data_IF_636098868167
#
_entry.id   IF_636098868167
#
_cell.length_a   1.000
_cell.length_b   1.000
_cell.length_c   1.000
_cell.angle_alpha   90.00
_cell.angle_beta   90.00
_cell.angle_gamma   90.00
#
_symmetry.space_group_name_H-M   'P 1'
#
loop_
_entity.id
_entity.type
_entity.pdbx_description
1 polymer ?
#
# COMPACT_ATOMS: atom_id res chain seq x y z
N UNK A 1 9.21 -22.83 12.01
CA UNK A 1 8.11 -23.30 11.28
C UNK A 1 6.52 -23.38 11.59
N UNK A 2 6.91 -23.43 12.78
CA UNK A 2 5.29 -23.46 13.68
C UNK A 2 5.27 -21.61 14.51
N UNK A 3 6.88 -21.17 14.29
CA UNK A 3 6.42 -19.39 15.28
C UNK A 3 6.53 -18.52 14.37
N UNK A 4 6.38 -18.80 12.92
CA UNK A 4 5.91 -17.68 12.18
C UNK A 4 4.57 -17.52 12.27
N UNK A 5 3.56 -18.56 12.17
CA UNK A 5 1.95 -18.15 12.16
C UNK A 5 1.88 -17.82 13.52
N UNK A 6 2.35 -18.06 14.78
CA UNK A 6 1.94 -17.42 15.74
C UNK A 6 2.44 -16.03 16.19
N UNK A 7 3.46 -15.38 15.39
CA UNK A 7 3.47 -13.97 15.46
C UNK A 7 2.75 -13.10 14.57
N UNK A 8 2.03 -13.18 13.55
CA UNK A 8 1.05 -12.36 12.67
C UNK A 8 -0.26 -12.18 13.23
N UNK A 9 -0.70 -13.49 14.43
CA UNK A 9 -1.53 -13.40 15.22
C UNK A 9 -1.15 -12.46 16.49
N UNK A 10 -0.27 -12.52 17.26
CA UNK A 10 0.36 -11.86 18.01
C UNK A 10 1.00 -10.29 18.06
N UNK A 11 1.46 -10.16 16.80
CA UNK A 11 1.52 -9.08 16.37
C UNK A 11 0.18 -7.90 16.05
N UNK A 12 -0.58 -8.40 16.20
CA UNK A 12 -1.94 -7.71 15.96
C UNK A 12 -2.77 -7.07 17.19
N UNK A 13 -2.19 -8.63 18.35
CA UNK A 13 -2.72 -8.33 19.85
C UNK A 13 -1.81 -7.43 20.44
N UNK A 14 -0.28 -7.32 20.05
CA UNK A 14 0.32 -6.30 20.87
C UNK A 14 0.17 -5.05 20.87
N UNK A 15 -0.43 -4.49 19.36
CA UNK A 15 -0.58 -3.52 19.32
C UNK A 15 -1.62 -2.85 20.09
N UNK A 16 -2.43 -3.94 20.62
CA UNK A 16 -3.95 -3.47 20.72
C UNK A 16 -4.07 -3.44 22.56
N UNK A 17 -2.24 -3.69 23.28
CA UNK A 17 -2.43 -3.45 24.47
C UNK A 17 -1.52 -2.64 24.92
N UNK A 18 -1.70 -1.40 24.61
CA UNK A 18 -0.61 -0.37 25.18
C UNK A 18 -1.83 0.80 25.43
N UNK A 19 -3.28 0.69 25.68
CA UNK A 19 -4.24 1.64 25.80
C UNK A 19 -5.27 1.35 27.08
N UNK A 20 -4.67 1.29 28.66
CA UNK A 20 -5.82 0.63 29.64
C UNK A 20 -7.01 2.47 29.69
N UNK A 21 -7.58 1.72 29.48
CA UNK A 21 -8.67 2.55 29.94
C UNK A 21 -10.07 2.00 30.80
N UNK A 22 -10.07 2.78 32.03
CA UNK A 22 -11.61 1.83 32.76
C UNK A 22 -12.95 1.47 31.76
N UNK A 23 -13.34 0.47 31.93
CA UNK A 23 -14.90 0.38 32.03
C UNK A 23 -15.97 1.25 32.43
N UNK A 24 -17.03 2.05 32.07
CA UNK A 24 -18.57 1.92 31.91
C UNK A 24 -18.90 2.27 31.47
N UNK A 25 -19.81 1.01 30.37
CA UNK A 25 -21.05 1.44 29.07
C UNK A 25 -22.72 1.97 29.59
N UNK A 26 -22.88 3.25 28.44
CA UNK A 26 -24.39 2.93 28.33
C UNK A 26 -24.17 2.88 26.65
N UNK A 27 -25.48 2.34 26.27
CA UNK A 27 -25.88 2.00 24.55
C UNK A 27 -25.74 2.82 23.83
N UNK A 28 -25.84 2.91 22.56
CA UNK A 28 -25.49 3.72 21.58
C UNK A 28 -26.80 4.39 20.71
N UNK A 29 -26.95 5.77 20.71
CA UNK A 29 -27.65 6.38 19.75
C UNK A 29 -26.47 6.39 18.84
N UNK A 30 -27.26 6.57 17.61
CA UNK A 30 -27.44 6.75 16.20
C UNK A 30 -25.53 7.72 15.76
N UNK A 31 -25.32 7.58 14.71
CA UNK A 31 -24.18 8.01 14.10
C UNK A 31 -23.31 9.40 14.44
N UNK A 32 -22.22 9.17 15.36
CA UNK A 32 -21.07 10.61 14.84
C UNK A 32 -19.96 10.06 16.46
N UNK A 33 -19.03 10.33 15.71
CA UNK A 33 -17.35 10.59 16.41
C UNK A 33 -16.94 9.15 16.95
N UNK A 34 -16.43 8.49 16.19
CA UNK A 34 -14.84 7.70 16.70
C UNK A 34 -14.20 8.72 17.22
N UNK A 35 -13.93 9.71 18.23
CA UNK A 35 -13.05 10.44 18.59
C UNK A 35 -12.12 9.68 19.72
N UNK A 36 -10.93 8.79 18.86
CA UNK A 36 -9.65 8.60 19.69
C UNK A 36 -9.58 9.63 20.38
N UNK A 37 -9.88 10.37 21.44
CA UNK A 37 -8.91 10.72 22.30
C UNK A 37 -7.46 10.83 22.74
N UNK A 38 -6.76 10.77 22.18
CA UNK A 38 -5.31 9.82 22.74
C UNK A 38 -4.17 10.62 21.48
N UNK A 39 -3.05 11.57 22.07
CA UNK A 39 -1.99 11.90 21.45
C UNK A 39 -0.65 10.70 21.50
N UNK A 40 -0.95 9.58 20.36
CA UNK A 40 -0.02 8.50 19.98
C UNK A 40 0.23 8.46 19.07
N UNK A 41 1.07 8.94 18.49
CA UNK A 41 2.77 8.65 17.67
C UNK A 41 2.98 7.25 18.07
N UNK A 42 2.96 6.09 17.21
CA UNK A 42 3.58 4.80 17.21
C UNK A 42 4.78 5.13 18.63
N UNK A 43 4.79 4.23 19.24
CA UNK A 43 6.07 4.27 20.45
C UNK A 43 6.70 3.29 20.21
N UNK A 44 8.27 3.42 20.53
CA UNK A 44 9.11 2.72 19.83
C UNK A 44 9.15 1.86 21.49
N UNK A 45 9.65 0.71 21.66
CA UNK A 45 10.50 -0.26 22.36
C UNK A 45 12.18 0.39 22.10
N UNK A 46 12.85 -0.22 23.43
CA UNK A 46 13.83 0.11 22.86
C UNK A 46 14.77 -1.17 21.60
N UNK A 47 14.17 -2.38 21.50
CA UNK A 47 14.48 -3.10 20.26
C UNK A 47 13.88 -2.53 18.96
N UNK A 48 12.92 -1.41 18.67
CA UNK A 48 12.30 -1.10 17.63
C UNK A 48 13.03 0.14 17.55
N UNK A 49 13.98 0.98 18.05
CA UNK A 49 14.88 2.06 18.02
C UNK A 49 15.93 1.49 17.58
N UNK A 50 16.20 0.53 18.28
CA UNK A 50 17.94 -0.02 17.71
C UNK A 50 17.77 -0.82 16.14
N UNK A 51 16.76 -1.47 15.90
CA UNK A 51 16.14 -1.79 14.46
C UNK A 51 16.30 -0.51 13.76
N UNK A 52 15.54 0.53 13.85
CA UNK A 52 15.55 1.88 12.89
C UNK A 52 17.16 2.46 12.73
N UNK A 53 17.75 2.34 13.79
CA UNK A 53 19.15 2.61 13.97
C UNK A 53 19.89 2.06 13.07
N UNK A 54 19.90 0.85 13.13
CA UNK A 54 20.77 -0.39 12.36
C UNK A 54 19.88 -0.33 10.66
N UNK A 55 18.84 -0.05 10.52
CA UNK A 55 17.70 0.46 8.87
C UNK A 55 18.98 1.63 8.47
N UNK A 56 18.65 2.54 9.47
CA UNK A 56 19.22 4.31 8.82
C UNK A 56 20.88 3.90 8.56
N UNK A 57 21.39 2.81 9.26
CA UNK A 57 22.79 3.11 8.88
C UNK A 57 22.93 2.08 7.38
N UNK A 58 22.26 1.35 6.87
CA UNK A 58 22.28 0.70 6.08
C UNK A 58 22.49 1.32 4.23
N UNK A 59 23.47 0.32 3.38
CA UNK A 59 23.93 1.31 2.33
C UNK A 59 22.58 1.51 1.63
N UNK A 60 22.51 2.85 0.49
CA UNK A 60 21.79 3.43 0.22
C UNK A 60 20.87 4.01 1.05
N UNK A 61 20.59 4.08 2.26
CA UNK A 61 19.33 5.08 2.75
C UNK A 61 19.71 6.27 2.80
N UNK A 62 18.88 6.98 2.69
CA UNK A 62 18.86 8.53 2.44
C UNK A 62 17.77 8.74 3.43
N UNK A 63 17.63 9.46 4.37
CA UNK A 63 16.62 10.12 5.22
C UNK A 63 16.37 11.96 4.49
N UNK A 64 15.45 11.75 4.19
CA UNK A 64 14.75 12.63 3.24
C UNK A 64 13.80 14.00 4.07
N UNK A 65 15.18 15.13 4.47
CA UNK A 65 14.46 16.28 5.33
C UNK A 65 12.73 16.96 4.38
N UNK A 66 11.91 16.69 5.02
CA UNK A 66 10.86 17.29 4.63
C UNK A 66 10.67 19.43 5.27
N UNK A 67 9.74 19.67 3.93
CA UNK A 67 9.51 21.49 4.33
C UNK A 67 8.92 21.83 6.14
N UNK A 68 7.98 20.44 6.66
CA UNK A 68 7.28 20.80 7.84
C UNK A 68 8.36 20.36 9.14
N UNK A 69 9.78 19.96 8.63
CA UNK A 69 10.68 19.29 10.19
C UNK A 69 10.81 18.40 10.35
N UNK A 70 10.04 17.29 9.61
CA UNK A 70 10.21 15.82 9.61
C UNK A 70 11.00 15.16 8.53
N UNK A 71 11.62 13.81 8.97
CA UNK A 71 12.29 13.29 8.26
C UNK A 71 12.09 12.23 7.81
N UNK A 72 11.96 11.31 6.63
CA UNK A 72 11.44 9.85 5.66
C UNK A 72 12.21 9.57 5.26
N UNK A 73 12.14 7.44 5.48
CA UNK A 73 13.43 7.30 5.09
C UNK A 73 13.07 6.62 3.45
N UNK A 74 14.21 7.10 2.87
CA UNK A 74 14.52 6.48 1.65
C UNK A 74 15.44 5.10 1.20
N UNK A 75 15.49 4.08 1.05
CA UNK A 75 17.06 3.12 0.16
C UNK A 75 16.95 3.13 -1.12
N UNK A 76 17.76 3.38 -1.85
CA UNK A 76 18.23 3.19 -2.99
C UNK A 76 18.86 1.67 -3.50
N UNK A 77 18.08 1.38 -4.65
CA UNK A 77 18.68 -0.03 -4.90
C UNK A 77 19.04 0.13 -6.69
N UNK A 78 20.09 -0.49 -6.93
CA UNK A 78 20.42 -0.34 -8.69
C UNK A 78 21.39 1.06 -8.70
N UNK A 79 21.54 1.30 -9.75
CA UNK A 79 21.88 2.94 -10.36
C UNK A 79 21.49 2.73 -12.02
N UNK A 80 20.73 4.16 -12.10
CA UNK A 80 20.25 4.77 -13.42
C UNK A 80 20.06 5.88 -13.59
N UNK A 81 20.80 6.60 -14.97
CA UNK A 81 20.18 8.13 -15.07
C UNK A 81 18.79 7.96 -16.08
N UNK A 82 18.27 7.31 -16.10
CA UNK A 82 17.34 7.09 -17.29
C UNK A 82 16.01 6.41 -16.46
N UNK A 83 16.33 5.57 -15.76
CA UNK A 83 14.86 5.15 -15.14
C UNK A 83 15.07 4.93 -13.71
N UNK A 84 13.93 6.04 -13.27
CA UNK A 84 14.27 6.19 -11.74
C UNK A 84 12.53 5.75 -11.41
N UNK A 85 12.79 4.94 -10.68
CA UNK A 85 11.53 4.07 -9.91
C UNK A 85 11.37 4.94 -8.20
N UNK A 86 10.10 5.62 -7.89
CA UNK A 86 10.31 5.49 -6.43
C UNK A 86 9.01 4.77 -6.11
N UNK A 87 8.67 4.02 -4.97
CA UNK A 87 7.57 3.06 -4.87
C UNK A 87 7.25 3.39 -3.58
N UNK A 88 5.65 3.22 -3.65
CA UNK A 88 5.09 3.77 -2.39
C UNK A 88 3.66 2.78 -2.25
N UNK A 89 4.33 2.62 -1.02
CA UNK A 89 3.73 1.40 -0.23
C UNK A 89 2.36 1.30 -0.28
N UNK A 90 1.46 0.58 0.70
CA UNK A 90 0.43 0.56 0.86
C UNK A 90 -0.01 0.32 2.30
N UNK A 91 -1.22 0.24 2.39
CA UNK A 91 -1.60 0.08 4.20
C UNK A 91 -2.70 0.98 4.45
N UNK A 92 -2.84 2.25 4.55
CA UNK A 92 -1.24 2.93 4.71
C UNK A 92 -0.54 2.76 6.04
N UNK A 93 0.68 3.46 6.03
CA UNK A 93 1.38 2.90 7.01
C UNK A 93 1.78 1.50 7.50
N UNK A 94 1.72 0.49 6.40
CA UNK A 94 2.89 -0.52 6.38
C UNK A 94 4.40 0.13 6.17
N UNK A 95 5.37 -0.59 5.87
CA UNK A 95 6.91 -0.41 5.31
C UNK A 95 6.81 -0.72 4.28
N UNK A 96 7.90 -0.21 3.31
CA UNK A 96 8.43 -0.64 1.71
C UNK A 96 8.77 -2.10 2.08
N UNK A 97 9.05 -2.73 2.87
CA UNK A 97 9.52 -4.06 2.97
C UNK A 97 8.53 -5.13 2.01
N UNK A 98 7.27 -4.90 1.99
CA UNK A 98 6.97 -6.14 1.25
C UNK A 98 6.73 -5.83 -0.12
N UNK A 99 7.17 -4.40 -0.69
CA UNK A 99 7.50 -3.99 -1.93
C UNK A 99 9.19 -4.00 -2.51
N UNK A 100 9.37 -4.38 -1.69
CA UNK A 100 10.95 -5.39 -1.91
C UNK A 100 11.36 -5.86 -2.76
N UNK A 101 10.46 -6.77 -3.55
CA UNK A 101 10.33 -7.44 -4.71
C UNK A 101 10.79 -6.84 -5.83
N UNK A 102 10.52 -5.92 -6.30
CA UNK A 102 10.41 -4.73 -6.63
C UNK A 102 12.28 -4.38 -6.83
N UNK A 103 12.55 -3.95 -5.70
CA UNK A 103 14.58 -4.00 -5.82
C UNK A 103 14.82 -5.18 -5.87
N UNK A 104 14.73 -6.23 -6.14
CA UNK A 104 15.39 -6.89 -6.53
C UNK A 104 15.40 -7.94 -7.64
N UNK A 105 13.99 -7.05 -7.89
CA UNK A 105 13.87 -7.93 -9.49
C UNK A 105 14.31 -6.61 -10.95
N UNK A 106 13.91 -5.20 -10.39
CA UNK A 106 14.07 -4.30 -11.65
C UNK A 106 15.34 -3.94 -11.83
N UNK A 107 16.62 -3.92 -11.16
CA UNK A 107 17.85 -3.10 -11.20
C UNK A 107 18.43 -3.94 -12.33
N UNK A 108 18.29 -5.13 -12.56
CA UNK A 108 18.99 -6.14 -12.99
C UNK A 108 17.87 -7.13 -13.80
N UNK A 109 16.88 -6.73 -14.26
CA UNK A 109 15.86 -7.30 -14.91
C UNK A 109 16.00 -7.54 -16.26
N UNK A 110 16.26 -8.42 -17.00
CA UNK A 110 16.69 -8.22 -18.42
C UNK A 110 15.92 -7.97 -19.60
N UNK A 111 14.45 -7.77 -19.63
CA UNK A 111 13.73 -7.02 -20.53
C UNK A 111 13.72 -5.44 -20.15
N UNK A 112 14.84 -5.07 -19.47
CA UNK A 112 15.24 -3.46 -19.61
C UNK A 112 16.92 -3.23 -19.65
N UNK A 113 17.60 -4.33 -20.13
CA UNK A 113 18.81 -4.19 -20.41
C UNK A 113 19.98 -3.99 -19.11
N UNK A 114 21.21 -3.60 -19.89
CA UNK A 114 22.19 -3.35 -18.42
C UNK A 114 22.21 -1.95 -17.87
N UNK A 115 22.01 -2.12 -16.61
CA UNK A 115 21.67 -0.76 -15.40
C UNK A 115 20.30 -0.18 -15.77
N UNK A 116 19.50 -0.68 -15.55
CA UNK A 116 18.27 -0.93 -16.05
C UNK A 116 17.39 0.13 -15.21
N UNK A 117 17.48 -0.59 -13.93
CA UNK A 117 16.33 0.83 -13.33
C UNK A 117 17.30 0.88 -12.13
N UNK A 118 17.54 2.17 -11.47
CA UNK A 118 17.45 2.75 -10.00
C UNK A 118 15.86 2.81 -9.30
N UNK A 119 16.32 2.23 -8.35
CA UNK A 119 14.25 1.89 -7.56
C UNK A 119 14.86 2.39 -5.94
N UNK A 120 13.82 3.23 -5.79
CA UNK A 120 13.98 3.63 -4.12
C UNK A 120 12.51 3.58 -3.41
N UNK A 121 13.22 2.68 -2.42
CA UNK A 121 12.05 2.35 -1.29
C UNK A 121 11.68 3.52 -0.58
N UNK A 122 10.64 3.79 -0.30
CA UNK A 122 10.27 5.03 0.81
C UNK A 122 9.09 4.51 1.78
N UNK A 123 9.56 4.97 2.84
CA UNK A 123 8.70 4.66 4.13
C UNK A 123 7.39 5.85 4.25
N UNK A 124 6.26 5.98 3.97
CA UNK A 124 5.89 7.14 4.03
C UNK A 124 5.55 8.00 5.72
N UNK A 125 5.55 9.16 5.85
CA UNK A 125 5.34 9.50 6.99
C UNK A 125 4.56 9.01 7.78
N UNK A 126 4.81 8.69 9.24
CA UNK A 126 3.87 7.80 10.32
C UNK A 126 4.30 6.47 9.72
N UNK A 127 4.96 5.66 8.69
CA UNK A 127 5.30 4.33 9.01
C UNK A 127 6.87 4.12 10.00
N UNK A 128 7.09 2.95 9.90
CA UNK A 128 7.57 2.85 11.22
C UNK A 128 9.43 3.25 10.66
N UNK A 129 9.75 3.29 9.71
CA UNK A 129 11.47 3.96 9.83
C UNK A 129 10.96 5.47 8.90
N UNK A 130 10.12 6.02 9.07
CA UNK A 130 9.53 7.52 9.30
C UNK A 130 9.53 7.90 10.62
N UNK A 131 9.61 9.58 10.27
CA UNK A 131 8.93 9.94 11.61
C UNK A 131 7.90 9.84 11.85
N UNK A 132 7.19 9.95 13.09
CA UNK A 132 5.92 9.81 13.57
C UNK A 132 5.46 11.35 13.64
N UNK A 133 4.46 11.88 13.21
CA UNK A 133 3.81 12.95 12.66
C UNK A 133 2.85 13.05 13.73
N UNK A 134 2.03 14.52 14.19
CA UNK A 134 0.80 14.48 14.65
C UNK A 134 -0.05 14.24 13.98
N UNK A 135 -1.59 13.30 14.55
CA UNK A 135 -2.31 13.16 13.37
C UNK A 135 -3.15 14.14 12.52
N UNK A 136 -3.31 15.43 12.97
CA UNK A 136 -3.07 16.29 11.58
C UNK A 136 -2.69 16.09 10.69
N UNK A 137 -1.69 15.52 10.56
CA UNK A 137 -0.77 15.67 9.30
C UNK A 137 -1.07 14.23 8.47
N UNK A 138 -2.28 13.61 9.10
CA UNK A 138 -2.42 12.45 8.48
C UNK A 138 -3.35 12.39 7.23
N UNK A 139 -2.99 13.10 6.18
CA UNK A 139 -4.12 13.04 5.22
C UNK A 139 -3.90 13.21 3.32
N UNK A 140 -3.79 13.19 2.35
CA UNK A 140 -3.81 12.58 1.29
C UNK A 140 -3.37 13.74 0.84
N UNK A 141 -3.70 14.99 0.88
CA UNK A 141 -2.91 16.60 0.45
C UNK A 141 -1.41 16.45 1.09
N UNK A 142 -1.03 16.30 2.24
CA UNK A 142 0.38 16.70 2.76
C UNK A 142 0.96 15.21 2.27
N UNK A 143 0.54 13.85 2.13
CA UNK A 143 1.47 13.00 1.57
C UNK A 143 1.43 13.23 -0.05
N UNK A 144 0.81 13.19 -0.68
CA UNK A 144 1.21 14.26 -2.39
C UNK A 144 2.13 14.70 -2.13
N UNK A 145 2.01 16.26 -1.27
CA UNK A 145 3.53 17.00 -0.89
C UNK A 145 4.58 16.11 -0.86
N UNK A 146 4.73 15.33 0.25
CA UNK A 146 5.59 14.75 0.57
C UNK A 146 6.16 13.82 -0.62
N UNK A 147 5.81 13.01 -1.36
CA UNK A 147 6.23 12.75 -2.59
C UNK A 147 6.79 13.32 -2.96
N UNK A 148 6.60 15.02 -3.79
CA UNK A 148 6.88 16.11 -4.66
C UNK A 148 8.42 16.21 -3.76
N UNK A 149 8.12 16.71 -2.64
CA UNK A 149 9.41 16.57 -1.78
C UNK A 149 10.52 15.36 -1.59
N UNK A 150 10.14 14.61 -1.69
CA UNK A 150 10.94 13.15 -1.65
C UNK A 150 11.62 12.99 -3.03
N UNK A 151 10.73 13.21 -4.22
CA UNK A 151 11.16 13.42 -5.43
C UNK A 151 12.18 13.94 -6.10
N UNK A 152 11.88 15.22 -5.44
CA UNK A 152 13.05 16.64 -5.49
C UNK A 152 14.42 16.03 -5.09
N UNK A 153 14.53 16.15 -3.45
CA UNK A 153 15.51 15.13 -3.18
C UNK A 153 16.02 14.05 -3.78
N UNK A 154 15.18 13.22 -4.39
CA UNK A 154 16.06 12.48 -4.93
C UNK A 154 16.52 12.70 -6.44
N UNK A 155 15.95 14.05 -6.93
CA UNK A 155 16.77 14.37 -8.31
C UNK A 155 16.10 13.75 -9.34
N UNK A 156 14.65 13.17 -9.13
CA UNK A 156 13.57 13.25 -10.42
C UNK A 156 13.40 13.74 -11.00
N UNK A 157 12.93 13.59 -12.27
CA UNK A 157 11.95 14.17 -12.89
C UNK A 157 11.35 14.11 -14.61
N UNK A 158 10.38 14.29 -15.13
CA UNK A 158 9.56 14.23 -16.24
C UNK A 158 10.75 13.11 -17.40
N UNK A 159 12.24 13.07 -17.31
CA UNK A 159 12.99 12.51 -18.09
C UNK A 159 13.15 10.89 -17.68
N UNK A 160 13.03 10.70 -16.23
CA UNK A 160 13.30 9.42 -15.86
C UNK A 160 12.84 9.11 -14.48
N UNK A 161 11.73 9.30 -14.00
CA UNK A 161 10.59 9.48 -13.12
C UNK A 161 9.52 8.58 -13.21
N UNK A 162 9.37 7.33 -12.38
CA UNK A 162 8.66 6.38 -12.54
C UNK A 162 7.87 6.35 -11.15
N UNK A 163 6.84 6.57 -11.47
CA UNK A 163 6.09 6.19 -10.12
C UNK A 163 5.35 5.25 -9.76
N UNK A 164 5.48 4.19 -8.73
CA UNK A 164 5.03 3.25 -8.79
C UNK A 164 4.41 2.78 -7.19
N UNK A 165 2.75 2.52 -7.04
CA UNK A 165 1.82 2.54 -5.82
C UNK A 165 1.53 1.66 -6.01
N UNK A 166 1.43 0.57 -4.74
CA UNK A 166 0.46 -0.34 -4.40
C UNK A 166 -0.57 -0.30 -3.32
N UNK A 167 -2.10 -0.79 -3.65
CA UNK A 167 -2.70 -0.40 -2.36
C UNK A 167 -2.80 0.73 -2.29
N UNK A 168 -3.58 1.48 -1.06
CA UNK A 168 -3.41 3.01 -0.72
C UNK A 168 -2.00 3.70 -1.48
N UNK A 169 -0.58 2.89 -1.50
CA UNK A 169 0.46 4.05 -2.44
C UNK A 169 0.17 3.67 -3.92
N UNK A 170 -0.92 2.94 -4.40
CA UNK A 170 -1.67 3.10 -5.45
C UNK A 170 -2.68 4.51 -5.97
N UNK A 171 -3.59 4.88 -4.59
CA UNK A 171 -4.66 5.94 -4.86
C UNK A 171 -3.79 6.98 -4.81
N UNK A 172 -2.43 6.96 -3.61
CA UNK A 172 -1.35 8.36 -3.62
C UNK A 172 -0.65 8.56 -4.75
N UNK A 173 -0.88 7.37 -5.41
CA UNK A 173 0.47 7.84 -7.44
C UNK A 173 -0.85 8.52 -8.14
N UNK A 174 -1.96 7.62 -7.83
CA UNK A 174 -3.10 8.60 -9.23
C UNK A 174 -3.23 10.35 -8.54
N UNK A 175 -3.45 10.02 -7.22
CA UNK A 175 -3.31 11.48 -6.60
C UNK A 175 -2.36 12.67 -6.83
N UNK A 176 -1.17 11.82 -6.86
CA UNK A 176 -0.12 12.71 -7.52
C UNK A 176 0.50 13.53 -9.14
N UNK A 177 -0.22 11.88 -9.80
CA UNK A 177 -0.22 12.18 -11.22
C UNK A 177 -1.58 13.46 -11.24
N UNK A 178 -2.43 13.28 -10.61
CA UNK A 178 -3.32 14.68 -11.36
C UNK A 178 -2.98 16.32 -10.99
N UNK A 179 -1.97 15.97 -9.61
CA UNK A 179 -1.27 16.98 -8.85
C UNK A 179 -0.25 17.38 -9.81
N UNK A 180 0.70 16.61 -10.17
CA UNK A 180 1.77 17.19 -10.60
C UNK A 180 2.20 16.08 -12.02
N UNK A 181 1.27 16.21 -12.95
CA UNK A 181 1.49 15.75 -14.13
C UNK A 181 2.82 16.02 -14.79
N UNK A 182 3.17 17.21 -15.05
CA UNK A 182 4.41 17.21 -15.54
C UNK A 182 5.58 16.68 -15.21
N UNK A 183 5.69 16.19 -13.71
CA UNK A 183 7.10 15.42 -13.20
C UNK A 183 7.45 14.37 -13.50
N UNK A 184 5.90 13.32 -14.36
CA UNK A 184 5.99 11.48 -14.42
C UNK A 184 6.26 11.45 -15.73
N UNK A 185 7.14 10.20 -15.96
CA UNK A 185 7.98 9.78 -17.78
C UNK A 185 6.71 8.73 -17.29
N UNK A 186 6.41 7.91 -16.14
CA UNK A 186 5.21 6.58 -16.06
C UNK A 186 4.58 6.98 -14.87
N UNK A 187 3.60 5.81 -14.91
CA UNK A 187 2.71 5.46 -13.51
C UNK A 187 2.59 4.25 -13.37
N UNK A 188 2.48 3.95 -12.48
CA UNK A 188 1.90 2.21 -12.39
C UNK A 188 1.08 2.42 -11.24
N UNK A 189 0.09 2.01 -11.48
CA UNK A 189 -1.14 1.81 -10.49
C UNK A 189 -1.52 -0.22 -9.95
N UNK A 190 -0.90 -0.16 -8.50
CA UNK A 190 -1.10 -1.63 -8.46
C UNK A 190 -2.38 -1.87 -7.56
N UNK A 191 -2.88 -2.51 -7.69
CA UNK A 191 -3.98 -3.04 -6.80
C UNK A 191 -4.86 -2.23 -6.20
N UNK A 192 -5.41 -0.98 -6.95
CA UNK A 192 -5.66 0.02 -6.42
C UNK A 192 -7.24 0.50 -7.37
N UNK A 193 -8.35 0.22 -6.67
CA UNK A 193 -9.59 1.10 -7.48
C UNK A 193 -9.20 2.99 -6.95
N UNK A 194 -9.52 3.23 -8.11
CA UNK A 194 -10.49 4.87 -8.01
C UNK A 194 -11.44 5.51 -7.66
N UNK A 195 -12.01 4.37 -6.84
CA UNK A 195 -13.19 4.97 -5.83
C UNK A 195 -13.51 3.71 -4.86
N UNK A 196 -13.10 4.12 -3.66
CA UNK A 196 -13.17 3.51 -2.49
C UNK A 196 -14.91 2.70 -2.10
N UNK A 197 -15.82 3.91 -2.31
CA UNK A 197 -17.15 2.78 -2.30
C UNK A 197 -17.15 1.87 -2.80
N UNK A 198 -16.69 2.02 -4.31
CA UNK A 198 -16.83 1.15 -5.40
C UNK A 198 -15.60 -0.58 -4.78
N UNK A 199 -14.58 -0.47 -3.93
CA UNK A 199 -13.84 -1.32 -3.59
C UNK A 199 -14.61 -1.86 -1.93
N UNK A 200 -15.29 -1.34 -1.41
CA UNK A 200 -16.21 -1.87 -0.30
C UNK A 200 -16.97 -2.74 -1.25
N UNK A 201 -17.96 -2.21 -2.29
CA UNK A 201 -18.86 -2.43 -2.80
C UNK A 201 -18.66 -3.99 -3.15
N UNK A 202 -17.89 -4.38 -4.44
CA UNK A 202 -16.89 -5.39 -4.77
C UNK A 202 -16.62 -6.31 -3.63
N UNK A 203 -16.55 -6.25 -2.39
CA UNK A 203 -16.08 -6.96 -1.08
C UNK A 203 -17.39 -7.28 -0.47
N UNK A 204 -18.52 -6.34 -0.39
CA UNK A 204 -19.25 -6.64 -0.28
C UNK A 204 -20.45 -7.63 -0.54
N UNK A 205 -20.42 -7.53 -2.32
CA UNK A 205 -21.29 -8.05 -2.96
C UNK A 205 -20.78 -9.39 -4.12
N UNK A 206 -19.00 -9.49 -3.99
CA UNK A 206 -18.59 -9.95 -4.89
C UNK A 206 -17.70 -11.44 -4.06
N UNK A 207 -17.39 -10.94 -2.94
CA UNK A 207 -16.13 -11.36 -2.22
C UNK A 207 -16.97 -11.86 -1.00
N UNK A 208 -17.42 -11.30 -0.39
CA UNK A 208 -18.39 -11.81 0.98
C UNK A 208 -19.39 -13.15 0.83
N UNK A 209 -20.41 -12.85 -0.63
CA UNK A 209 -20.91 -13.84 -0.98
C UNK A 209 -20.26 -15.43 -1.47
N UNK A 210 -18.63 -15.18 -2.01
CA UNK A 210 -18.38 -16.80 -2.41
C UNK A 210 -17.63 -17.36 -1.62
N UNK A 211 -17.61 -16.53 0.17
CA UNK A 211 -17.33 -17.54 1.36
C UNK A 211 -18.48 -18.05 1.95
N UNK A 212 -18.39 -18.87 2.90
CA UNK A 212 -19.42 -19.57 3.61
C UNK A 212 -19.99 -19.18 4.09
N UNK A 213 -21.86 -19.08 3.70
CA UNK A 213 -22.50 -18.50 5.00
C UNK A 213 -22.44 -18.06 6.55
N UNK A 214 -21.71 -19.37 6.86
CA UNK A 214 -21.87 -19.50 8.40
C UNK A 214 -20.45 -18.28 8.83
N UNK A 215 -19.41 -18.74 8.08
CA UNK A 215 -18.44 -18.03 8.45
C UNK A 215 -19.06 -15.97 7.78
N UNK A 216 -19.66 -15.93 6.96
CA UNK A 216 -19.70 -14.25 7.12
C UNK A 216 -20.50 -14.03 7.98
N UNK A 217 -21.42 -14.67 8.35
CA UNK A 217 -22.51 -14.79 10.00
C UNK A 217 -21.52 -14.39 11.22
N UNK A 218 -20.31 -15.34 10.72
CA UNK A 218 -19.08 -15.45 12.51
C UNK A 218 -19.12 -13.86 12.21
N UNK A 219 -18.33 -13.94 10.97
CA UNK A 219 -17.26 -12.03 11.09
C UNK A 219 -18.54 -10.74 11.07
N UNK A 220 -19.59 -11.06 10.36
CA UNK A 220 -20.17 -9.79 10.47
C UNK A 220 -20.55 -9.99 12.28
N UNK A 221 -20.68 -10.65 13.13
CA UNK A 221 -21.39 -10.66 14.50
C UNK A 221 -20.48 -10.20 15.66
N UNK A 222 -18.51 -10.21 14.83
CA UNK A 222 -17.95 -9.66 15.76
C UNK A 222 -17.37 -8.08 14.92
N UNK A 223 -17.82 -7.82 13.86
CA UNK A 223 -17.96 -6.41 13.38
C UNK A 223 -19.18 -6.11 14.27
N UNK A 224 -20.15 -6.10 14.33
CA UNK A 224 -21.53 -5.72 15.11
C UNK A 224 -20.86 -5.44 16.41
N UNK A 225 -20.24 -6.21 17.03
CA UNK A 225 -19.70 -6.14 17.93
C UNK A 225 -18.81 -4.90 18.53
N UNK A 226 -18.18 -4.54 17.39
CA UNK A 226 -17.05 -3.40 17.40
C UNK A 226 -15.52 -4.89 17.62
N UNK A 227 -15.70 -5.54 17.55
CA UNK A 227 -14.89 -6.76 18.37
C UNK A 227 -13.25 -6.93 17.46
N UNK A 228 -13.00 -6.32 16.32
CA UNK A 228 -11.99 -6.15 15.85
C UNK A 228 -10.81 -6.81 16.35
N UNK A 229 -10.31 -6.90 17.65
CA UNK A 229 -9.14 -7.38 18.20
C UNK A 229 -9.25 -8.47 18.50
N UNK A 230 -10.45 -9.16 18.45
CA UNK A 230 -10.55 -10.50 19.37
C UNK A 230 -9.70 -11.60 18.17
N UNK A 231 -9.20 -12.10 18.99
CA UNK A 231 -8.09 -13.31 18.28
C UNK A 231 -8.49 -14.33 17.60
N UNK A 232 -9.77 -14.34 17.87
CA UNK A 232 -10.44 -15.47 16.78
C UNK A 232 -11.12 -14.55 15.59
N UNK A 233 -11.54 -13.54 15.73
CA UNK A 233 -11.80 -12.32 14.20
C UNK A 233 -10.69 -12.54 13.37
N UNK A 234 -9.51 -12.22 14.23
CA UNK A 234 -7.96 -11.56 13.65
C UNK A 234 -7.70 -13.17 12.50
N UNK A 235 -8.11 -14.51 13.24
CA UNK A 235 -7.55 -15.77 12.64
C UNK A 235 -8.40 -16.18 11.61
N UNK A 236 -9.93 -15.73 12.19
CA UNK A 236 -10.62 -16.05 10.69
C UNK A 236 -10.19 -14.75 9.10
N UNK A 237 -10.07 -13.47 9.67
CA UNK A 237 -9.75 -13.13 8.32
C UNK A 237 -8.52 -13.24 8.09
N UNK A 238 -7.29 -13.91 8.24
CA UNK A 238 -6.27 -13.88 7.97
C UNK A 238 -6.26 -15.55 7.32
N UNK A 239 -7.18 -16.11 7.86
CA UNK A 239 -7.16 -17.88 7.41
C UNK A 239 -7.91 -17.45 6.35
N UNK A 240 -9.13 -17.12 5.98
CA UNK A 240 -10.02 -17.65 4.99
C UNK A 240 -10.56 -16.11 3.96
N UNK A 241 -9.64 -14.80 3.98
CA UNK A 241 -9.64 -13.61 3.25
C UNK A 241 -7.97 -13.66 3.17
N UNK A 242 -7.01 -13.00 3.90
CA UNK A 242 -6.23 -12.76 3.57
C UNK A 242 -5.13 -13.74 3.00
N UNK A 243 -5.29 -15.09 3.25
CA UNK A 243 -4.86 -16.11 2.79
C UNK A 243 -5.34 -16.56 1.10
N UNK A 244 -6.60 -15.73 0.63
CA UNK A 244 -6.72 -15.95 -0.69
C UNK A 244 -7.12 -14.84 -1.49
N UNK A 245 -6.53 -13.62 -0.94
CA UNK A 245 -7.00 -12.21 -1.55
C UNK A 245 -6.36 -11.02 -1.39
N UNK A 246 -4.94 -11.43 -1.01
CA UNK A 246 -3.79 -10.46 0.26
C UNK A 246 -2.52 -11.20 -0.67
N UNK A 247 -2.24 -12.04 0.06
CA UNK A 247 -1.03 -12.76 -0.75
C UNK A 247 -1.16 -14.62 -0.81
N UNK A 248 -1.16 -15.33 -1.71
CA UNK A 248 -1.40 -16.87 -2.09
C UNK A 248 -0.53 -17.54 -1.66
N UNK A 249 0.54 -17.19 -1.84
CA UNK A 249 1.81 -18.02 -1.56
C UNK A 249 1.67 -19.04 0.20
N UNK A 250 1.50 -20.23 0.34
CA UNK A 250 1.68 -21.00 1.47
C UNK A 250 2.36 -20.54 2.74
N UNK A 251 4.10 -19.41 2.08
CA UNK A 251 4.50 -19.43 2.84
C UNK A 251 4.65 -17.76 2.57
N UNK A 252 4.31 -17.31 3.13
CA UNK A 252 4.43 -15.45 3.19
C UNK A 252 5.95 -15.38 3.19
N UNK A 253 6.65 -14.22 2.26
CA UNK A 253 8.11 -13.69 1.95
C UNK A 253 8.24 -13.33 3.36
N UNK A 254 9.50 -13.10 4.32
CA UNK A 254 9.47 -11.96 5.11
C UNK A 254 9.40 -11.29 5.64
N UNK A 255 9.92 -10.63 3.80
CA UNK A 255 9.52 -8.97 4.08
C UNK A 255 7.97 -8.84 3.92
N UNK A 256 7.23 -9.77 3.47
CA UNK A 256 5.47 -9.16 3.93
C UNK A 256 5.41 -9.21 5.32
N UNK A 257 6.07 -10.17 5.93
CA UNK A 257 5.29 -10.95 7.14
C UNK A 257 6.19 -9.23 7.98
N UNK A 258 7.48 -9.04 7.94
CA UNK A 258 7.96 -8.00 8.54
C UNK A 258 7.33 -7.17 8.44
N UNK A 259 6.62 -6.50 7.03
CA UNK A 259 6.03 -4.94 6.95
C UNK A 259 4.62 -5.18 7.97
N UNK A 260 4.48 -6.19 7.80
CA UNK A 260 2.65 -6.34 8.55
C UNK A 260 3.63 -6.23 10.07
N UNK A 261 4.19 -6.64 10.42
CA UNK A 261 4.48 -6.95 11.74
C UNK A 261 5.05 -5.29 12.21
N UNK A 262 5.54 -4.42 11.35
CA UNK A 262 5.40 -3.36 11.93
C UNK A 262 4.27 -2.14 10.84
N UNK A 263 3.18 -2.45 10.69
CA UNK A 263 2.21 -1.72 10.81
C UNK A 263 1.63 -0.47 11.59
N UNK A 264 2.05 0.50 11.89
CA UNK A 264 1.38 1.51 12.10
C UNK A 264 -0.25 1.02 11.94
N UNK A 265 -0.55 0.74 13.18
CA UNK A 265 -1.97 0.04 13.24
C UNK A 265 -3.21 1.46 13.55
N UNK A 266 -2.12 1.96 14.17
CA UNK A 266 -3.50 3.58 14.62
C UNK A 266 -3.77 4.32 12.91
N UNK A 267 -2.79 5.08 12.37
CA UNK A 267 -2.67 5.40 11.37
C UNK A 267 -4.02 4.13 10.47
N UNK A 268 -3.44 3.31 10.11
CA UNK A 268 -4.09 2.53 8.95
C UNK A 268 -5.60 2.53 9.81
N UNK A 269 -6.36 2.05 11.00
CA UNK A 269 -7.35 2.03 11.73
C UNK A 269 -8.03 3.30 11.13
N UNK A 270 -7.45 4.05 11.34
CA UNK A 270 -7.66 5.67 11.33
C UNK A 270 -8.29 6.54 9.59
N UNK A 271 -7.30 5.93 8.50
CA UNK A 271 -7.39 6.09 7.20
C UNK A 271 -8.63 4.60 6.80
N UNK A 272 -7.74 3.86 6.86
CA UNK A 272 -8.31 2.50 5.77
C UNK A 272 -9.88 2.06 6.50
N UNK A 273 -9.74 2.07 7.99
CA UNK A 273 -10.56 0.75 8.57
C UNK A 273 -10.41 -0.15 9.37
N UNK A 274 -10.61 -1.16 10.40
CA UNK A 274 -10.16 -2.03 10.89
C UNK A 274 -9.38 -3.16 9.64
N UNK A 275 -9.79 -3.33 8.47
CA UNK A 275 -8.62 -4.60 7.50
C UNK A 275 -9.15 -3.87 6.61
N UNK A 276 -8.42 -5.19 5.71
CA UNK A 276 -9.25 -5.04 4.14
C UNK A 276 -10.42 -5.43 3.82
N UNK A 277 -10.78 -6.51 4.94
CA UNK A 277 -11.89 -7.25 4.82
C UNK A 277 -13.22 -6.13 5.10
N UNK A 278 -12.78 -5.19 5.69
CA UNK A 278 -13.93 -4.06 6.46
C UNK A 278 -13.24 -2.57 6.35
N UNK A 279 -13.60 -2.23 5.29
CA UNK A 279 -13.25 -0.75 4.78
C UNK A 279 -13.82 0.31 5.52
N UNK A 280 -13.43 1.31 6.24
CA UNK A 280 -14.23 1.88 6.72
C UNK A 280 -13.28 3.74 6.70
N UNK A 281 -12.95 4.30 7.96
CA UNK A 281 -12.06 5.06 7.76
C UNK A 281 -12.36 6.40 7.16
N UNK A 282 -11.41 7.27 7.10
CA UNK A 282 -11.71 8.82 6.60
C UNK A 282 -11.38 9.02 5.04
N UNK A 283 -10.94 7.42 4.25
CA UNK A 283 -10.85 7.41 2.83
C UNK A 283 -12.54 7.06 2.29
N UNK A 284 -13.21 6.28 3.02
CA UNK A 284 -14.83 5.68 2.65
C UNK A 284 -15.15 6.48 1.82
N UNK A 285 -15.32 7.81 1.60
CA UNK A 285 -15.92 8.75 0.49
C UNK A 285 -14.62 9.01 -0.90
N UNK A 286 -13.47 8.24 -0.45
CA UNK A 286 -12.52 8.85 -1.57
C UNK A 286 -13.28 8.26 -2.97
N UNK A 287 -13.23 9.18 -4.04
CA UNK A 287 -13.61 8.76 -5.01
C UNK A 287 -12.68 9.30 -6.66
N UNK A 288 -12.42 9.34 -7.41
CA UNK A 288 -11.77 10.18 -8.33
C UNK A 288 -11.96 9.95 -9.47
N UNK A 289 -12.98 8.81 -9.81
CA UNK A 289 -13.08 7.90 -11.52
C UNK A 289 -13.20 8.85 -11.59
N UNK A 290 -13.80 10.07 -12.07
CA UNK A 290 -14.72 10.99 -12.71
C UNK A 290 -13.49 11.51 -13.31
N UNK A 291 -11.89 11.95 -12.98
CA UNK A 291 -10.95 12.65 -12.99
C UNK A 291 -9.83 11.93 -13.61
N UNK A 292 -9.86 10.59 -13.63
CA UNK A 292 -9.00 9.39 -14.48
C UNK A 292 -8.37 10.10 -16.00
N UNK A 293 -9.35 11.12 -16.70
CA UNK A 293 -9.59 11.36 -17.61
C UNK A 293 -7.96 12.37 -17.84
N UNK A 294 -8.13 13.45 -16.65
CA UNK A 294 -6.98 14.51 -16.44
C UNK A 294 -5.45 13.83 -16.48
N UNK A 295 -5.71 12.49 -16.16
CA UNK A 295 -4.56 11.40 -16.37
C UNK A 295 -3.86 11.37 -17.85
N UNK A 296 -2.52 12.36 -18.08
CA UNK A 296 -1.88 11.90 -19.51
C UNK A 296 -0.93 11.20 -19.62
N UNK A 297 -0.02 10.61 -18.52
CA UNK A 297 1.25 9.97 -18.55
C UNK A 297 0.72 8.83 -18.89
N UNK A 298 1.93 8.25 -19.46
CA UNK A 298 1.81 6.49 -19.63
C UNK A 298 1.40 5.95 -18.31
N UNK A 299 0.31 5.22 -18.20
CA UNK A 299 0.00 4.39 -17.01
C UNK A 299 -0.06 2.79 -17.59
N UNK A 300 0.13 2.61 -16.25
CA UNK A 300 -0.06 0.64 -16.15
C UNK A 300 -1.07 0.91 -15.07
N UNK A 301 -1.90 -0.07 -15.61
CA UNK A 301 -2.51 -0.30 -13.92
C UNK A 301 -2.96 -1.70 -14.01
N UNK A 302 -2.26 -2.18 -12.74
CA UNK A 302 -2.09 -3.72 -12.49
C UNK A 302 -3.07 -4.19 -11.85
N UNK A 303 -3.67 -5.35 -12.32
CA UNK A 303 -4.64 -5.99 -11.07
C UNK A 303 -4.44 -7.65 -11.14
N UNK A 304 -5.36 -8.22 -10.16
CA UNK A 304 -5.05 -9.54 -9.65
C UNK A 304 -6.50 -10.24 -9.74
N UNK A 305 -6.83 -11.29 -10.43
CA UNK A 305 -7.94 -12.06 -10.30
C UNK A 305 -8.52 -12.44 -9.37
N UNK A 306 -7.25 -12.83 -7.93
CA UNK A 306 -8.02 -13.22 -6.62
C UNK A 306 -7.62 -11.78 -5.91
N UNK A 307 -7.53 -10.67 -6.25
CA UNK A 307 -7.36 -9.61 -5.74
C UNK A 307 -8.84 -9.20 -4.67
N UNK A 308 -7.99 -8.51 -3.48
CA UNK A 308 -9.53 -7.68 -2.82
C UNK A 308 -10.29 -6.80 -3.67
N UNK A 309 -9.39 -6.32 -4.80
CA UNK A 309 -9.74 -5.09 -5.64
C UNK A 309 -10.48 -5.75 -7.16
N UNK A 310 -11.65 -5.37 -7.54
CA UNK A 310 -12.56 -5.66 -8.63
C UNK A 310 -11.03 -5.76 -9.90
N UNK A 311 -10.56 -6.83 -10.81
CA UNK A 311 -10.07 -6.61 -11.74
C UNK A 311 -10.36 -6.20 -12.89
N UNK A 312 -11.53 -5.99 -12.78
CA UNK A 312 -12.36 -5.29 -14.47
C UNK A 312 -12.19 -3.82 -14.00
N UNK A 313 -12.20 -3.57 -12.63
CA UNK A 313 -12.68 -1.91 -12.11
C UNK A 313 -11.16 -1.94 -13.15
N UNK A 314 -9.45 -2.63 -12.84
CA UNK A 314 -8.26 -2.16 -13.32
C UNK A 314 -8.80 -1.94 -14.86
N UNK A 315 -9.01 -2.91 -15.63
CA UNK A 315 -9.30 -2.99 -17.02
C UNK A 315 -10.11 -1.12 -17.42
N UNK A 316 -11.30 -1.30 -16.76
CA UNK A 316 -11.69 0.18 -16.94
C UNK A 316 -11.18 1.57 -16.88
N UNK A 317 -10.32 1.67 -15.58
CA UNK A 317 -9.55 2.39 -15.43
C UNK A 317 -8.33 3.19 -16.51
N UNK A 318 -7.95 2.03 -17.05
CA UNK A 318 -6.69 1.84 -17.64
C UNK A 318 -7.47 2.66 -19.30
N UNK A 319 -8.89 2.39 -19.23
CA UNK A 319 -9.93 2.78 -20.63
C UNK A 319 -9.84 4.53 -20.69
N UNK A 320 -10.18 4.91 -19.05
CA UNK A 320 -10.51 6.12 -18.76
C UNK A 320 -9.13 7.15 -18.66
N UNK A 321 -7.92 6.75 -18.73
CA UNK A 321 -7.06 7.68 -18.64
C UNK A 321 -6.59 7.87 -20.00
N UNK A 322 -5.49 8.90 -20.40
CA UNK A 322 -5.13 9.04 -21.91
C UNK A 322 -4.28 8.09 -22.74
N UNK A 323 -3.59 7.55 -22.00
CA UNK A 323 -2.55 6.68 -22.06
C UNK A 323 -2.72 5.41 -21.16
N UNK A 324 -3.67 4.77 -21.27
CA UNK A 324 -3.68 3.60 -20.44
C UNK A 324 -3.41 2.27 -20.92
N UNK A 325 -2.83 1.23 -20.14
CA UNK A 325 -2.63 -0.09 -20.88
C UNK A 325 -3.39 -0.91 -19.27
N UNK A 326 -3.88 -1.71 -19.34
CA UNK A 326 -4.40 -2.97 -18.23
C UNK A 326 -2.96 -4.19 -18.39
N UNK A 327 -2.69 -4.84 -17.13
CA UNK A 327 -2.30 -5.99 -16.67
C UNK A 327 -2.91 -6.30 -15.62
N UNK A 328 -3.42 -8.18 -15.96
CA UNK A 328 -4.12 -8.62 -14.98
C UNK A 328 -3.35 -10.24 -14.56
N UNK A 329 -2.98 -10.32 -13.51
CA UNK A 329 -2.13 -10.99 -12.83
C UNK A 329 -2.99 -12.01 -12.64
N UNK A 330 -3.29 -13.11 -13.45
CA UNK A 330 -4.23 -14.70 -13.82
C UNK A 330 -4.04 -15.09 -12.58
N UNK A 331 -2.89 -15.70 -11.93
CA UNK A 331 -3.23 -16.39 -10.63
C UNK A 331 -2.48 -15.54 -9.47
N UNK A 332 -2.11 -14.11 -9.78
CA UNK A 332 -1.79 -13.46 -8.52
C UNK A 332 -3.10 -12.81 -7.47
N UNK A 333 -2.98 -12.25 -6.44
CA UNK A 333 -3.66 -11.59 -5.54
C UNK A 333 -3.38 -10.22 -5.64
N UNK A 334 -3.86 -9.89 -3.99
CA UNK A 334 -3.30 -8.40 -3.81
C UNK A 334 -1.47 -7.72 -3.58
N UNK A 335 -0.82 -8.51 -3.99
CA UNK A 335 0.20 -8.81 -3.70
C UNK A 335 1.20 -9.42 -5.02
N UNK A 336 0.85 -9.13 -5.88
CA UNK A 336 0.69 -10.41 -7.01
C UNK A 336 2.24 -9.83 -7.54
N UNK A 337 3.03 -9.06 -7.07
CA UNK A 337 4.26 -8.89 -7.41
C UNK A 337 5.31 -10.07 -6.66
N UNK A 338 4.57 -10.94 -6.01
CA UNK A 338 5.39 -12.25 -5.09
C UNK A 338 4.05 -12.85 -5.50
N UNK A 339 3.04 -13.24 -5.33
CA UNK A 339 2.36 -14.56 -5.83
C UNK A 339 2.18 -14.65 -7.57
N UNK A 340 2.08 -13.96 -8.39
CA UNK A 340 2.25 -13.83 -9.86
C UNK A 340 3.69 -13.01 -10.04
N UNK A 341 4.27 -13.28 -9.84
CA UNK A 341 5.61 -12.22 -10.42
C UNK A 341 6.54 -12.44 -11.50
N UNK A 342 6.04 -13.66 -12.12
CA UNK A 342 6.47 -13.71 -13.46
C UNK A 342 5.64 -12.89 -14.52
N UNK A 343 4.33 -13.21 -14.43
CA UNK A 343 3.29 -12.13 -15.15
C UNK A 343 3.44 -10.83 -14.65
N UNK A 344 3.40 -10.39 -13.45
CA UNK A 344 4.15 -9.18 -12.63
C UNK A 344 5.30 -8.41 -13.51
N UNK A 345 6.26 -8.63 -13.49
CA UNK A 345 7.50 -7.93 -13.43
C UNK A 345 7.22 -8.37 -15.33
N UNK A 346 6.86 -9.07 -15.72
CA UNK A 346 6.95 -9.27 -17.67
C UNK A 346 5.94 -8.22 -18.11
N UNK A 347 4.85 -7.88 -17.19
CA UNK A 347 4.04 -6.61 -17.98
C UNK A 347 5.22 -5.22 -17.40
N UNK A 348 5.34 -5.26 -16.27
CA UNK A 348 6.33 -3.91 -15.56
C UNK A 348 6.82 -3.54 -16.71
N UNK A 349 7.95 -4.82 -17.01
CA UNK A 349 9.22 -4.10 -17.70
C UNK A 349 8.78 -4.19 -19.24
N UNK A 350 7.92 -4.61 -19.63
CA UNK A 350 7.10 -4.60 -21.15
C UNK A 350 7.11 -3.35 -20.99
N UNK A 351 6.36 -2.49 -20.41
CA UNK A 351 5.87 -1.16 -20.00
C UNK A 351 7.06 -0.13 -20.13
N UNK A 352 7.89 -0.15 -19.32
CA UNK A 352 8.84 0.50 -19.04
C UNK A 352 9.12 0.57 -20.62
N UNK A 353 9.81 -0.99 -20.75
CA UNK A 353 10.54 -0.71 -22.09
C UNK A 353 10.08 0.50 -23.25
N UNK A 354 8.31 0.12 -23.27
CA UNK A 354 7.81 0.50 -24.57
C UNK A 354 7.69 2.63 -24.05
N UNK A 355 7.63 2.80 -23.05
CA UNK A 355 7.43 3.92 -22.83
C UNK A 355 9.33 4.48 -22.93
N UNK A 356 10.06 4.02 -22.50
CA UNK A 356 11.53 4.27 -22.76
C UNK A 356 11.84 4.45 -24.16
N UNK A 357 11.00 3.46 -24.97
CA UNK A 357 11.32 3.08 -26.45
C UNK A 357 10.61 4.17 -27.68
N UNK A 358 9.10 4.92 -26.72
CA UNK A 358 8.68 6.03 -27.11
C UNK A 358 7.23 5.05 -28.44
N UNK A 359 6.92 3.54 -28.20
CA UNK A 359 6.09 2.78 -28.44
C UNK A 359 4.79 2.87 -27.91
N UNK A 360 4.92 3.07 -26.25
CA UNK A 360 3.66 2.94 -25.75
C UNK A 360 2.06 3.85 -26.25
N UNK A 361 1.71 3.59 -26.49
CA UNK A 361 0.11 3.95 -27.16
C UNK A 361 0.03 4.04 -28.69
N UNK A 362 0.91 3.93 -29.07
CA UNK A 362 1.01 3.60 -30.70
C UNK A 362 0.54 1.98 -30.74
#
# INVERSE_FOLDING_TARGET
MKTALHMIGTAWCLAALGCGAPATSPAPDAADDYHVTGNCAMTFSEEDLALRAAKHAEEGVIMVQLSNGYEVFTQQFGASDDTKVLVLHGGPACTHEYMLNLAYQLPAHAGLGDGAAEVHMYDQLGSFFSDQPEEDLWNIPRWVQEVEEVRQALGMDSTNFYLIGNSWGGMLAMEYALAHPEHLKGLVVCNMQSSIPDYAAYNKEVLRPAMRASLVDSLEAYEAAGAYDDPTYLELVDKEFYRKHVCRLENWPEDVTESFARLNYKLYDLMQGPSEFKVGGRIIDWDITARLPEIATPTLMVGATHDTMDPEAMRRQADLVQHGRALICEEGSHLALWDDADTFFGGLTAFISDVEGGTFGH
#
